data_IF_515391672488
#
_entry.id   IF_515391672488
#
_cell.length_a   1.000
_cell.length_b   1.000
_cell.length_c   1.000
_cell.angle_alpha   90.00
_cell.angle_beta   90.00
_cell.angle_gamma   90.00
#
_symmetry.space_group_name_H-M   'P 1'
#
loop_
_entity.id
_entity.type
_entity.pdbx_description
1 polymer ?
#
# COMPACT_ATOMS: atom_id res chain seq x y z
N UNK A 1 -9.41 13.28 -22.09
CA UNK A 1 -9.76 12.35 -20.32
C UNK A 1 -8.80 13.63 -19.71
N UNK A 2 -9.80 14.03 -18.93
CA UNK A 2 -9.27 14.70 -17.34
C UNK A 2 -8.16 13.51 -16.98
N UNK A 3 -7.26 14.18 -16.27
CA UNK A 3 -6.11 13.91 -15.37
C UNK A 3 -6.70 12.61 -14.15
N UNK A 4 -7.62 13.44 -13.43
CA UNK A 4 -8.38 13.19 -12.62
C UNK A 4 -9.60 11.88 -12.94
N UNK A 5 -9.84 11.89 -13.92
CA UNK A 5 -10.66 10.26 -14.12
C UNK A 5 -9.83 9.50 -14.80
N UNK A 6 -8.41 10.03 -15.16
CA UNK A 6 -7.37 8.62 -15.84
C UNK A 6 -7.16 8.19 -14.11
N UNK A 7 -7.12 8.80 -12.65
CA UNK A 7 -6.86 8.11 -12.15
C UNK A 7 -7.59 7.70 -11.25
N UNK A 8 -8.80 8.22 -11.13
CA UNK A 8 -10.13 7.52 -10.83
C UNK A 8 -10.52 5.91 -11.31
N UNK A 9 -10.66 5.87 -12.75
CA UNK A 9 -10.67 4.82 -13.30
C UNK A 9 -9.78 3.99 -13.41
N UNK A 10 -8.52 4.25 -13.24
CA UNK A 10 -7.16 3.38 -12.47
C UNK A 10 -7.36 2.51 -11.16
N UNK A 11 -8.23 2.93 -10.21
CA UNK A 11 -8.43 2.25 -8.69
C UNK A 11 -9.66 2.35 -8.93
N UNK A 12 -10.58 2.10 -9.88
CA UNK A 12 -11.78 1.75 -10.11
C UNK A 12 -12.15 0.97 -11.04
N UNK A 13 -11.59 0.38 -11.86
CA UNK A 13 -11.63 0.12 -12.96
C UNK A 13 -11.66 -1.64 -12.51
N UNK A 14 -12.89 -2.37 -13.47
CA UNK A 14 -13.20 -3.73 -12.86
C UNK A 14 -11.84 -4.75 -13.48
N UNK A 15 -10.68 -3.76 -14.12
CA UNK A 15 -9.69 -4.97 -14.30
C UNK A 15 -8.81 -4.85 -12.77
N UNK A 16 -8.72 -4.10 -11.89
CA UNK A 16 -8.40 -4.13 -10.83
C UNK A 16 -8.71 -5.73 -10.27
N UNK A 17 -7.69 -6.70 -10.12
CA UNK A 17 -7.91 -8.19 -9.72
C UNK A 17 -8.46 -7.66 -8.10
N UNK A 18 -9.01 -9.35 -8.09
CA UNK A 18 -9.61 -9.35 -6.68
C UNK A 18 -8.77 -9.07 -5.15
N UNK A 19 -9.73 -8.43 -4.12
CA UNK A 19 -8.86 -8.54 -3.22
C UNK A 19 -8.54 -10.11 -2.59
N UNK A 20 -7.32 -9.98 -2.47
CA UNK A 20 -6.92 -11.64 -2.10
C UNK A 20 -7.22 -11.63 -0.43
N UNK A 21 -7.73 -10.94 0.44
CA UNK A 21 -8.09 -11.49 1.24
C UNK A 21 -9.81 -11.63 1.46
N UNK A 22 -10.53 -11.64 0.31
CA UNK A 22 -11.44 -12.04 0.24
C UNK A 22 -11.80 -13.33 0.91
N UNK A 23 -12.71 -13.46 1.46
CA UNK A 23 -12.91 -14.19 2.27
C UNK A 23 -12.39 -14.66 3.82
N UNK A 24 -11.44 -13.86 4.10
CA UNK A 24 -10.85 -13.63 5.55
C UNK A 24 -10.04 -12.50 5.04
N UNK A 25 -10.08 -12.00 6.62
CA UNK A 25 -9.05 -10.74 6.88
C UNK A 25 -7.67 -10.77 7.00
N UNK A 26 -7.01 -10.25 6.62
CA UNK A 26 -5.49 -10.49 6.58
C UNK A 26 -5.29 -10.40 8.34
N UNK A 27 -4.29 -11.47 8.54
CA UNK A 27 -4.02 -11.55 10.43
C UNK A 27 -2.82 -10.65 10.61
N UNK A 28 -2.73 -10.42 12.05
CA UNK A 28 -1.37 -9.43 12.47
C UNK A 28 -0.28 -10.38 12.45
N UNK A 29 -0.29 -11.59 12.21
CA UNK A 29 0.74 -12.11 11.74
C UNK A 29 1.52 -11.95 10.31
N UNK A 30 0.35 -11.72 9.63
CA UNK A 30 0.62 -11.89 8.25
C UNK A 30 1.23 -10.50 7.71
N UNK A 31 0.73 -9.34 8.50
CA UNK A 31 1.05 -8.01 8.53
C UNK A 31 2.44 -7.83 8.88
N UNK A 32 2.61 -8.64 10.41
CA UNK A 32 4.24 -8.28 10.99
C UNK A 32 5.23 -8.86 10.15
N UNK A 33 4.49 -10.14 9.23
CA UNK A 33 5.84 -10.41 8.44
C UNK A 33 6.10 -9.64 7.46
N UNK A 34 5.14 -9.40 6.48
CA UNK A 34 5.16 -7.97 5.76
C UNK A 34 5.65 -6.97 6.00
N UNK A 35 6.15 -6.61 7.31
CA UNK A 35 6.62 -5.73 7.67
C UNK A 35 7.86 -6.05 7.81
N UNK A 36 8.81 -7.10 8.18
CA UNK A 36 10.04 -7.46 7.79
C UNK A 36 10.52 -7.59 6.56
N UNK A 37 9.52 -8.02 5.59
CA UNK A 37 9.67 -8.05 4.02
C UNK A 37 9.61 -6.46 3.43
N UNK A 38 9.02 -5.79 3.92
CA UNK A 38 9.20 -4.31 3.44
C UNK A 38 10.75 -4.11 3.81
N UNK A 39 11.03 -4.40 5.15
CA UNK A 39 12.54 -3.83 5.54
C UNK A 39 13.85 -4.50 4.58
N UNK A 40 13.39 -5.67 5.19
CA UNK A 40 14.21 -6.67 4.11
C UNK A 40 14.70 -6.27 2.95
N UNK A 41 13.16 -6.22 1.76
CA UNK A 41 14.02 -5.92 0.17
C UNK A 41 14.34 -4.53 0.29
N UNK A 42 13.98 -3.81 1.20
CA UNK A 42 14.38 -2.53 1.10
C UNK A 42 13.39 -1.36 0.64
N UNK A 43 12.55 -1.69 0.76
CA UNK A 43 11.76 -1.00 -0.39
C UNK A 43 11.31 0.76 1.13
N UNK A 44 12.27 1.03 1.72
CA UNK A 44 12.04 2.07 2.66
C UNK A 44 13.26 2.75 1.75
N UNK A 45 13.93 2.17 1.10
CA UNK A 45 14.92 3.11 0.10
C UNK A 45 14.76 4.05 -0.90
N UNK A 46 13.31 3.44 -1.55
CA UNK A 46 12.51 4.56 -2.86
C UNK A 46 11.12 4.90 -1.50
N UNK A 47 10.77 4.61 -0.75
CA UNK A 47 9.74 4.97 -0.19
C UNK A 47 9.21 5.42 0.77
N UNK A 48 8.85 6.09 1.09
CA UNK A 48 8.44 7.14 2.66
C UNK A 48 7.06 6.10 3.81
N UNK A 49 7.49 6.41 4.40
CA UNK A 49 6.22 5.78 5.30
C UNK A 49 6.38 6.47 6.63
N UNK A 50 5.53 7.49 7.13
CA UNK A 50 5.78 8.44 8.03
C UNK A 50 6.76 9.56 7.72
N UNK A 51 7.79 9.16 8.37
CA UNK A 51 8.64 10.73 8.31
C UNK A 51 10.42 9.74 7.40
N UNK A 52 10.05 8.36 7.72
CA UNK A 52 11.26 7.39 7.40
C UNK A 52 11.18 7.02 5.76
N UNK A 53 12.49 7.03 4.96
CA UNK A 53 12.42 6.46 3.81
C UNK A 53 12.66 7.54 3.09
N UNK A 54 12.73 7.14 1.57
CA UNK A 54 13.22 7.76 0.37
C UNK A 54 12.09 8.12 -0.73
N UNK A 55 12.67 8.96 -1.87
CA UNK A 55 11.85 9.78 -2.60
C UNK A 55 11.14 9.29 -3.71
N UNK A 56 12.22 8.33 -4.62
CA UNK A 56 12.07 8.01 -5.38
C UNK A 56 10.71 7.28 -6.12
N UNK A 57 9.94 6.77 -4.78
CA UNK A 57 8.82 5.93 -5.17
C UNK A 57 7.69 7.17 -4.40
N UNK A 58 6.05 6.89 -4.34
CA UNK A 58 5.52 7.29 -3.55
C UNK A 58 5.37 7.25 -2.79
N UNK A 59 5.16 7.92 -1.49
CA UNK A 59 4.68 7.73 -0.45
C UNK A 59 3.27 6.73 0.24
N UNK A 60 3.95 5.94 0.80
CA UNK A 60 3.05 4.90 1.55
C UNK A 60 2.17 5.32 2.53
N UNK A 61 2.66 6.17 3.32
CA UNK A 61 2.09 6.53 4.67
C UNK A 61 0.49 6.01 4.78
N UNK A 62 -0.13 6.66 3.53
CA UNK A 62 -1.89 6.11 3.83
C UNK A 62 -1.75 5.22 2.62
N UNK A 63 -1.30 4.26 2.75
CA UNK A 63 -1.11 3.05 1.49
C UNK A 63 -2.64 2.37 1.53
N UNK A 64 -2.68 1.96 2.65
CA UNK A 64 -4.03 1.27 3.24
C UNK A 64 -5.36 2.10 2.65
N UNK A 65 -5.32 3.15 2.99
CA UNK A 65 -6.56 3.95 3.00
C UNK A 65 -6.88 4.52 1.25
N UNK A 66 -5.42 4.92 0.33
CA UNK A 66 -5.40 4.72 -1.03
C UNK A 66 -5.53 3.79 -2.13
N UNK A 67 -5.14 2.53 -1.86
CA UNK A 67 -4.82 1.55 -2.69
C UNK A 67 -5.63 0.29 -2.52
N UNK A 68 -6.33 -0.71 -3.03
CA UNK A 68 -7.18 -1.35 -3.19
C UNK A 68 -6.05 -2.76 -3.09
N UNK A 69 -6.81 -3.32 -2.06
CA UNK A 69 -5.59 -4.72 -1.54
C UNK A 69 -5.81 -5.48 -3.47
N UNK A 70 -6.25 -6.07 -3.96
CA UNK A 70 -5.96 -6.43 -4.98
C UNK A 70 -4.99 -5.85 -6.04
N UNK A 71 -5.11 -4.41 -5.81
CA UNK A 71 -4.47 -3.88 -7.19
C UNK A 71 -2.81 -3.97 -6.61
N UNK A 72 -2.91 -3.63 -4.88
CA UNK A 72 -1.28 -3.74 -4.15
C UNK A 72 -0.98 -5.29 -4.64
N UNK A 73 -1.55 -6.21 -4.59
CA UNK A 73 -0.54 -7.42 -4.67
C UNK A 73 -0.45 -7.73 -5.91
N UNK A 74 -1.21 -7.42 -6.66
CA UNK A 74 -0.84 -7.84 -8.21
C UNK A 74 0.73 -6.99 -8.99
N UNK A 75 0.09 -5.58 -8.56
CA UNK A 75 1.24 -4.26 -8.56
C UNK A 75 3.06 -5.34 -8.14
N UNK A 76 2.63 -6.26 -6.80
CA UNK A 76 3.95 -6.42 -5.88
C UNK A 76 4.21 -7.72 -6.85
N UNK A 77 3.24 -8.58 -7.47
CA UNK A 77 3.53 -9.54 -8.47
C UNK A 77 4.44 -9.46 -9.60
N UNK A 78 4.53 -8.25 -10.07
CA UNK A 78 4.80 -7.73 -11.40
C UNK A 78 4.78 -6.48 -11.29
N UNK A 79 5.68 -5.16 -11.10
CA UNK A 79 4.95 -3.41 -11.55
C UNK A 79 5.43 -3.94 -12.90
N UNK A 80 6.23 -4.42 -13.44
CA UNK A 80 6.26 -4.03 -14.94
C UNK A 80 5.29 -4.18 -15.84
N UNK A 81 4.50 -4.96 -15.47
CA UNK A 81 3.20 -5.48 -16.12
C UNK A 81 2.08 -4.75 -16.56
N UNK A 82 1.90 -3.56 -15.43
CA UNK A 82 1.47 -2.16 -15.18
C UNK A 82 1.90 -1.01 -15.72
N UNK A 83 3.47 -1.02 -15.70
CA UNK A 83 4.02 0.01 -15.79
C UNK A 83 5.67 -0.28 -16.86
N UNK A 84 6.26 -0.90 -18.04
CA UNK A 84 7.65 -1.45 -18.28
C UNK A 84 8.19 -0.66 -17.80
N UNK A 85 8.26 0.59 -17.64
CA UNK A 85 9.20 1.63 -17.17
C UNK A 85 9.32 1.93 -15.77
N UNK A 86 8.45 1.47 -14.77
CA UNK A 86 8.47 1.54 -13.94
C UNK A 86 9.65 1.39 -12.91
N UNK A 87 10.06 1.67 -12.02
CA UNK A 87 11.58 1.45 -11.12
C UNK A 87 11.29 0.99 -9.91
N UNK A 88 9.91 0.37 -9.46
CA UNK A 88 9.47 -0.63 -8.83
C UNK A 88 10.24 -1.84 -8.88
N UNK A 89 11.11 -2.77 -8.49
CA UNK A 89 11.75 -4.16 -8.81
C UNK A 89 11.08 -5.05 -9.01
N UNK A 90 10.99 -5.90 -9.93
CA UNK A 90 10.24 -6.98 -9.59
C UNK A 90 10.86 -8.40 -8.89
N UNK A 91 10.43 -8.54 -7.69
CA UNK A 91 11.28 -9.22 -6.45
C UNK A 91 10.92 -11.23 -6.60
N UNK A 92 10.19 -11.21 -7.50
CA UNK A 92 9.85 -12.28 -7.83
C UNK A 92 9.28 -12.85 -6.71
N UNK A 93 8.03 -12.53 -5.92
CA UNK A 93 7.63 -12.35 -4.92
C UNK A 93 6.51 -13.86 -4.92
N UNK A 94 6.52 -14.76 -4.21
CA UNK A 94 5.88 -16.24 -3.78
C UNK A 94 4.17 -15.30 -3.68
N UNK A 95 3.13 -16.05 -3.71
CA UNK A 95 1.64 -15.30 -3.61
C UNK A 95 1.90 -15.07 -1.85
N UNK A 96 2.82 -16.22 -1.10
CA UNK A 96 2.45 -15.75 0.13
C UNK A 96 3.15 -14.55 0.56
N UNK A 97 4.22 -14.34 0.10
CA UNK A 97 4.79 -13.21 0.47
C UNK A 97 4.43 -11.64 -0.10
N UNK A 98 4.14 -11.45 -1.57
CA UNK A 98 3.04 -11.09 -1.46
C UNK A 98 1.90 -10.46 -0.73
N UNK A 99 1.11 -11.66 -0.42
CA UNK A 99 -0.19 -11.33 0.42
C UNK A 99 0.26 -11.00 1.77
N UNK A 100 1.32 -11.16 2.53
CA UNK A 100 2.12 -10.71 3.29
C UNK A 100 2.90 -9.22 3.34
N UNK A 101 3.11 -8.35 2.28
CA UNK A 101 3.58 -7.04 1.69
C UNK A 101 2.12 -6.83 1.96
N UNK A 102 0.68 -7.07 1.10
CA UNK A 102 0.19 -6.39 0.96
C UNK A 102 -0.63 -6.17 2.14
N UNK A 103 -0.90 -7.29 3.11
CA UNK A 103 -1.08 -7.16 4.22
C UNK A 103 -0.46 -5.75 4.91
N UNK A 104 0.52 -5.78 5.08
CA UNK A 104 1.39 -4.82 5.48
C UNK A 104 0.70 -3.51 5.34
N UNK A 105 1.19 -3.64 4.07
CA UNK A 105 0.67 -2.28 2.98
C UNK A 105 -0.80 -1.55 3.69
N UNK A 106 -1.69 -2.29 4.01
CA UNK A 106 -3.59 -2.22 4.42
C UNK A 106 -3.60 -1.55 5.27
N UNK A 107 -1.89 -1.66 6.71
CA UNK A 107 -2.28 -0.81 8.02
C UNK A 107 -1.47 0.35 8.01
N UNK A 108 -1.04 0.49 6.58
CA UNK A 108 -0.92 2.32 6.63
C UNK A 108 -2.09 3.10 6.16
N UNK A 109 -2.77 3.23 7.09
CA UNK A 109 -3.92 4.52 7.31
C UNK A 109 -3.63 5.71 8.02
N UNK A 110 -4.06 6.81 8.42
CA UNK A 110 -3.75 8.21 8.55
C UNK A 110 -4.00 8.08 10.36
N UNK A 111 -3.71 8.25 10.61
CA UNK A 111 -3.88 8.25 12.11
C UNK A 111 -5.28 8.91 12.11
N UNK A 112 -5.64 7.82 13.39
CA UNK A 112 -7.22 7.98 12.98
C UNK A 112 -7.65 9.30 13.93
N UNK A 113 -8.80 9.27 13.70
CA UNK A 113 -9.43 10.42 13.70
C UNK A 113 -9.04 10.90 15.69
N UNK A 114 -8.30 10.22 16.31
CA UNK A 114 -8.56 10.31 17.11
C UNK A 114 -7.46 12.00 17.44
N UNK A 115 -6.62 11.82 16.25
CA UNK A 115 -6.06 12.78 16.42
C UNK A 115 -6.86 14.00 16.20
N UNK A 116 -7.47 13.80 14.68
CA UNK A 116 -8.42 15.03 14.74
C UNK A 116 -9.62 15.25 16.17
N UNK A 117 -9.88 13.91 16.26
CA UNK A 117 -10.40 14.16 17.40
C UNK A 117 -10.34 14.56 18.49
N UNK A 118 -9.00 14.66 19.09
CA UNK A 118 -8.64 15.40 19.87
C UNK A 118 -8.07 16.73 20.05
N UNK A 119 -7.90 16.65 18.57
CA UNK A 119 -8.08 18.04 18.03
C UNK A 119 -9.06 19.01 18.70
N UNK A 120 -9.84 18.22 18.22
CA UNK A 120 -10.56 18.54 19.07
C UNK A 120 -10.82 19.18 20.10
N UNK A 121 -10.32 18.29 20.82
CA UNK A 121 -10.79 18.56 21.99
C UNK A 121 -9.49 19.52 22.84
N UNK A 122 -8.76 19.58 21.75
CA UNK A 122 -7.80 20.83 22.58
C UNK A 122 -8.24 21.84 21.60
N UNK A 123 -8.42 21.83 20.69
CA UNK A 123 -8.76 22.88 20.66
C UNK A 123 -9.27 23.49 21.85
N UNK A 124 -9.67 22.68 22.32
CA UNK A 124 -10.39 23.41 23.09
C UNK A 124 -9.77 23.97 23.53
N UNK A 125 -9.47 24.35 23.75
CA UNK A 125 -8.96 24.60 24.73
C UNK A 125 -8.69 25.46 24.42
#
# INVERSE_FOLDING_TARGET
>A
MQLADALLNFYVDASIPDDPFAGRPASDADSAEGQRLYVGLGCRGCHIVGSSGGYYGPPLTEAGRRLKPGWTYAWLKGPQRWRADVRCPDYGLSDTDALRLTAYLETLVPAASPAKSEKAARGVK
#
